data_IF_885758313052
#
_entry.id   IF_885758313052
#
_cell.length_a   1.000
_cell.length_b   1.000
_cell.length_c   1.000
_cell.angle_alpha   90.00
_cell.angle_beta   90.00
_cell.angle_gamma   90.00
#
_symmetry.space_group_name_H-M   'P 1'
#
loop_
_entity.id
_entity.type
_entity.pdbx_description
1 polymer ?
#
# COMPACT_ATOMS: atom_id res chain seq x y z
N UNK A 1 57.64 26.18 32.57
CA UNK A 1 58.38 26.03 31.50
C UNK A 1 58.76 24.32 31.42
N UNK A 2 57.98 24.10 30.26
CA UNK A 2 57.98 24.31 28.47
C UNK A 2 59.32 23.40 28.36
N UNK A 3 59.32 22.46 27.32
CA UNK A 3 59.14 21.88 26.42
C UNK A 3 59.75 20.03 25.88
N UNK A 4 58.83 19.42 25.11
CA UNK A 4 57.91 19.74 23.81
C UNK A 4 58.53 19.25 22.20
N UNK A 5 59.20 18.05 22.50
CA UNK A 5 59.45 17.51 21.20
C UNK A 5 58.12 16.04 20.64
N UNK A 6 57.19 16.00 19.88
CA UNK A 6 57.62 16.77 18.55
C UNK A 6 57.61 15.64 17.92
N UNK A 7 56.50 14.65 18.01
CA UNK A 7 56.23 13.95 17.06
C UNK A 7 54.53 13.78 16.26
N UNK A 8 54.87 14.54 14.83
CA UNK A 8 53.98 14.44 14.12
C UNK A 8 53.06 13.19 13.83
N UNK A 9 51.58 13.50 14.54
CA UNK A 9 49.96 12.48 14.13
C UNK A 9 49.95 13.30 13.14
N UNK A 10 50.26 13.30 11.63
CA UNK A 10 49.04 13.38 10.70
C UNK A 10 48.40 12.59 10.91
N UNK A 11 47.58 12.50 11.75
CA UNK A 11 45.76 11.30 12.14
C UNK A 11 45.07 12.14 10.66
N UNK A 12 45.09 11.56 9.32
CA UNK A 12 44.27 11.91 8.48
C UNK A 12 42.64 12.06 8.97
N UNK A 13 41.89 13.73 8.75
CA UNK A 13 40.48 13.94 9.03
C UNK A 13 40.05 13.79 7.55
N UNK A 14 39.65 12.10 7.82
CA UNK A 14 38.65 11.69 6.83
C UNK A 14 37.24 11.72 7.17
N UNK A 15 37.02 11.71 8.48
CA UNK A 15 36.04 11.59 9.40
C UNK A 15 34.92 12.78 9.59
N UNK A 16 35.60 14.08 9.33
CA UNK A 16 34.88 14.92 9.45
C UNK A 16 33.91 15.21 8.15
N UNK A 17 34.09 15.30 7.11
CA UNK A 17 33.28 15.14 5.86
C UNK A 17 32.24 15.00 6.38
N UNK A 18 31.46 13.78 7.12
CA UNK A 18 29.99 13.73 7.46
C UNK A 18 29.63 14.73 8.62
N UNK A 19 30.03 15.65 8.78
CA UNK A 19 29.53 16.31 10.29
C UNK A 19 29.24 15.51 11.48
N UNK A 20 30.33 15.83 12.05
CA UNK A 20 30.43 14.08 13.34
C UNK A 20 29.46 14.29 14.33
N UNK A 21 28.51 13.22 14.77
CA UNK A 21 27.22 13.18 15.25
C UNK A 21 26.42 13.64 15.88
N UNK A 22 26.52 15.13 15.91
CA UNK A 22 25.08 16.42 16.04
C UNK A 22 23.97 15.48 16.28
N UNK A 23 23.78 14.59 17.86
CA UNK A 23 22.79 14.24 17.83
C UNK A 23 21.64 15.88 17.71
N UNK A 24 21.01 15.57 16.07
CA UNK A 24 20.09 16.37 16.10
C UNK A 24 18.90 16.25 17.12
N UNK A 25 18.46 17.25 18.05
CA UNK A 25 17.54 17.07 18.89
C UNK A 25 16.16 17.54 17.79
N UNK A 26 15.35 15.65 17.97
CA UNK A 26 14.44 15.75 17.03
C UNK A 26 13.61 16.89 17.64
N UNK A 27 12.97 18.11 17.00
CA UNK A 27 12.53 18.80 17.17
C UNK A 27 11.07 18.72 17.73
N UNK A 28 10.69 18.36 19.05
CA UNK A 28 9.24 17.88 19.48
C UNK A 28 8.48 18.91 19.38
N UNK A 29 8.68 19.79 18.01
CA UNK A 29 6.88 20.43 17.77
C UNK A 29 6.19 19.79 16.48
N UNK A 30 6.43 18.49 16.52
CA UNK A 30 6.04 17.23 15.54
C UNK A 30 5.27 16.60 16.15
N UNK A 31 5.74 15.94 17.56
CA UNK A 31 4.78 15.63 18.16
C UNK A 31 3.51 16.23 19.03
N UNK A 32 3.72 17.82 18.92
CA UNK A 32 2.51 18.43 18.82
C UNK A 32 0.76 18.52 18.69
N UNK A 33 1.08 18.19 17.17
CA UNK A 33 0.26 18.09 16.10
C UNK A 33 -0.47 16.44 15.48
N UNK A 34 -0.20 15.69 15.87
CA UNK A 34 -0.30 14.42 15.89
C UNK A 34 -0.50 13.41 16.67
N UNK A 35 -2.01 13.20 17.05
CA UNK A 35 -2.09 12.39 18.73
C UNK A 35 -1.73 10.80 18.72
N UNK A 36 -1.17 10.23 17.52
CA UNK A 36 -0.09 9.54 17.18
C UNK A 36 1.01 9.30 17.35
N UNK A 37 1.86 10.02 17.54
CA UNK A 37 3.24 10.48 17.28
C UNK A 37 4.27 10.05 16.60
N UNK A 38 3.15 9.48 14.85
CA UNK A 38 4.24 8.65 14.18
C UNK A 38 4.86 10.08 13.67
N UNK A 39 5.81 9.68 13.08
CA UNK A 39 6.84 10.68 12.15
C UNK A 39 7.64 9.39 10.78
N UNK A 40 8.30 10.46 10.27
CA UNK A 40 8.50 9.50 8.80
C UNK A 40 10.37 9.69 9.47
N UNK A 41 11.01 8.78 9.31
CA UNK A 41 12.40 8.95 9.25
C UNK A 41 13.47 7.84 8.49
N UNK A 42 14.19 9.07 7.88
CA UNK A 42 15.62 8.08 6.80
C UNK A 42 16.46 7.83 8.41
N UNK A 43 16.46 5.85 7.99
CA UNK A 43 17.07 5.09 8.91
C UNK A 43 18.56 4.42 8.05
N UNK A 44 19.60 4.81 8.48
CA UNK A 44 21.14 4.90 7.57
C UNK A 44 21.05 3.27 7.77
N UNK A 45 21.33 2.35 6.80
CA UNK A 45 21.78 1.57 6.44
C UNK A 45 20.55 0.71 6.35
N UNK A 46 19.80 0.62 7.07
CA UNK A 46 18.37 0.17 6.50
C UNK A 46 17.88 -0.07 5.41
N UNK A 47 18.10 1.67 5.20
CA UNK A 47 17.08 2.13 3.61
C UNK A 47 18.53 1.94 2.65
N UNK A 48 19.59 1.07 2.70
CA UNK A 48 20.55 0.52 1.72
C UNK A 48 19.99 -1.39 1.31
N UNK A 49 19.30 -1.58 2.21
CA UNK A 49 18.88 -3.20 1.92
C UNK A 49 17.32 -3.21 0.92
N UNK A 50 17.11 -3.72 -0.40
CA UNK A 50 16.41 -4.28 -0.83
C UNK A 50 15.17 -5.09 -0.94
N UNK A 51 14.06 -4.94 -0.82
CA UNK A 51 12.80 -5.63 -0.81
C UNK A 51 12.98 -6.94 -1.51
N UNK A 52 12.31 -7.64 -0.66
CA UNK A 52 12.45 -9.34 -1.14
C UNK A 52 10.66 -9.81 -1.04
N UNK A 53 10.12 -10.30 -2.62
CA UNK A 53 8.81 -10.78 -2.22
C UNK A 53 8.64 -11.89 -0.92
N UNK A 54 9.54 -12.34 -0.80
CA UNK A 54 9.47 -13.45 0.00
C UNK A 54 9.81 -13.56 1.49
N UNK A 55 10.20 -11.84 1.60
CA UNK A 55 10.62 -11.42 3.09
C UNK A 55 9.17 -11.72 4.00
N UNK A 56 9.56 -12.34 5.24
CA UNK A 56 8.03 -11.95 5.99
C UNK A 56 8.01 -10.76 7.30
N UNK A 57 7.13 -10.59 7.94
CA UNK A 57 6.67 -9.24 8.88
C UNK A 57 8.28 -9.72 9.41
N UNK A 58 8.78 -10.46 10.33
CA UNK A 58 10.07 -10.56 11.04
C UNK A 58 11.45 -9.57 10.20
N UNK A 59 10.97 -9.22 9.27
CA UNK A 59 11.78 -8.42 8.34
C UNK A 59 11.70 -7.33 8.60
N UNK A 60 10.15 -6.50 8.72
CA UNK A 60 9.77 -4.85 8.94
C UNK A 60 11.03 -4.32 9.84
N UNK A 61 11.70 -3.33 9.39
CA UNK A 61 11.83 -2.46 10.29
C UNK A 61 11.03 -2.07 11.55
N UNK A 62 11.64 -2.34 12.48
CA UNK A 62 10.73 -1.47 13.92
C UNK A 62 11.18 -1.23 14.65
N UNK A 63 10.82 0.03 15.42
CA UNK A 63 11.44 1.04 16.52
C UNK A 63 10.70 0.37 17.74
N UNK A 64 12.01 0.10 18.78
CA UNK A 64 12.14 -0.35 20.51
C UNK A 64 12.33 0.58 20.64
N UNK A 65 11.92 1.19 22.41
CA UNK A 65 12.44 2.09 22.95
C UNK A 65 13.22 1.14 24.12
N UNK A 66 14.79 1.40 24.03
CA UNK A 66 15.88 1.14 25.11
C UNK A 66 15.68 1.39 27.15
N UNK A 67 15.11 0.70 27.77
CA UNK A 67 14.79 1.24 28.87
C UNK A 67 15.62 1.50 29.95
N UNK A 68 16.75 1.41 29.55
CA UNK A 68 17.63 2.11 30.56
C UNK A 68 18.11 3.42 29.75
N UNK A 69 18.16 4.02 28.75
CA UNK A 69 18.31 4.87 27.90
C UNK A 69 17.39 6.13 27.72
N UNK A 70 16.02 5.26 27.18
CA UNK A 70 14.69 5.91 26.88
C UNK A 70 15.16 6.08 25.53
N UNK A 71 16.40 5.98 24.64
CA UNK A 71 16.52 5.91 23.31
C UNK A 71 15.63 5.31 22.32
N UNK A 72 15.11 5.66 21.27
CA UNK A 72 14.52 5.07 19.95
C UNK A 72 15.51 4.09 19.41
N UNK A 73 15.46 2.63 19.12
CA UNK A 73 15.89 2.13 18.06
C UNK A 73 15.71 1.78 17.52
N UNK A 74 16.16 1.69 16.23
CA UNK A 74 15.46 0.86 15.24
C UNK A 74 16.23 -0.63 14.97
N UNK A 75 15.31 -1.17 14.49
CA UNK A 75 15.33 -2.91 14.72
C UNK A 75 15.31 -3.52 13.70
N UNK A 76 15.83 -4.42 13.06
CA UNK A 76 15.86 -4.80 11.60
C UNK A 76 16.32 -6.06 12.08
N UNK A 77 15.56 -7.45 11.39
CA UNK A 77 16.34 -9.05 11.76
C UNK A 77 15.74 -9.64 10.38
N UNK A 78 16.30 -10.47 9.88
CA UNK A 78 16.55 -11.61 8.74
C UNK A 78 15.25 -11.78 8.40
N UNK A 79 14.93 -11.69 7.41
CA UNK A 79 13.57 -12.27 6.99
C UNK A 79 14.06 -14.14 6.81
N UNK A 80 15.45 -14.15 6.50
CA UNK A 80 15.53 -15.61 5.75
C UNK A 80 17.45 -15.76 6.57
N UNK A 81 17.55 -17.42 6.27
CA UNK A 81 19.16 -17.36 6.56
C UNK A 81 19.93 -16.99 5.68
N UNK A 82 21.02 -16.36 5.29
CA UNK A 82 21.72 -15.71 4.27
C UNK A 82 23.14 -16.70 4.65
N UNK A 83 23.49 -17.45 2.99
CA UNK A 83 24.72 -17.66 2.86
C UNK A 83 25.98 -16.55 2.40
N UNK A 84 27.34 -16.80 2.81
CA UNK A 84 27.93 -16.03 2.40
C UNK A 84 28.16 -15.55 1.20
N UNK A 85 28.00 -14.68 0.42
CA UNK A 85 27.78 -13.77 -0.70
C UNK A 85 26.36 -13.74 -1.38
N UNK A 86 25.13 -13.92 -0.35
CA UNK A 86 23.84 -13.61 -0.37
C UNK A 86 23.75 -11.88 -0.73
N UNK A 87 23.08 -11.71 -1.05
CA UNK A 87 22.27 -10.26 -0.88
C UNK A 87 21.42 -10.46 0.21
N UNK A 88 21.66 -9.32 1.06
CA UNK A 88 20.28 -9.35 2.51
C UNK A 88 19.46 -8.55 1.66
N UNK A 89 18.38 -8.98 1.92
CA UNK A 89 16.95 -8.38 2.13
C UNK A 89 16.04 -7.78 3.03
N UNK A 90 15.62 -7.39 2.74
CA UNK A 90 14.14 -5.89 3.81
C UNK A 90 13.04 -6.73 3.20
N UNK A 91 12.22 -6.11 3.89
CA UNK A 91 10.25 -6.36 3.69
C UNK A 91 10.13 -4.80 3.42
N UNK A 92 9.90 -4.33 2.36
CA UNK A 92 9.29 -2.88 2.46
C UNK A 92 7.68 -2.57 2.86
N UNK A 93 6.97 -3.99 3.29
CA UNK A 93 5.72 -3.91 3.48
C UNK A 93 5.31 -5.76 3.35
N UNK A 94 4.19 -6.28 4.07
CA UNK A 94 4.11 -7.61 3.37
C UNK A 94 3.23 -7.43 2.38
N UNK A 95 3.37 -8.86 2.02
CA UNK A 95 1.98 -8.46 0.78
C UNK A 95 2.05 -7.36 -0.35
N UNK A 96 2.91 -6.80 -0.19
CA UNK A 96 3.05 -5.52 -1.13
C UNK A 96 3.00 -5.95 -3.03
N UNK A 97 1.67 -5.40 -3.57
CA UNK A 97 1.13 -5.41 -4.86
C UNK A 97 2.19 -5.27 -5.79
N UNK A 98 2.66 -5.44 -7.06
CA UNK A 98 3.28 -5.09 -8.10
C UNK A 98 2.98 -3.85 -8.27
N UNK A 99 1.57 -3.20 -8.24
CA UNK A 99 1.56 -1.78 -8.12
C UNK A 99 1.83 -0.78 -7.04
N UNK A 100 1.90 -1.35 -6.18
CA UNK A 100 2.63 -0.59 -4.82
C UNK A 100 3.64 -0.20 -4.78
N UNK A 101 4.50 -1.62 -5.20
CA UNK A 101 5.96 -1.97 -5.50
C UNK A 101 6.38 -0.79 -6.37
N UNK A 102 5.16 -0.29 -7.69
CA UNK A 102 6.05 0.26 -8.78
C UNK A 102 5.77 2.00 -8.24
N UNK A 103 4.38 2.08 -7.36
CA UNK A 103 4.22 3.32 -7.46
C UNK A 103 4.79 4.19 -5.98
N UNK A 104 5.48 3.36 -5.04
CA UNK A 104 5.66 3.84 -4.11
C UNK A 104 7.60 3.75 -4.39
N UNK A 105 8.04 3.25 -4.87
CA UNK A 105 9.68 2.64 -4.99
C UNK A 105 9.90 2.57 -6.14
N UNK A 106 9.40 2.30 -7.47
CA UNK A 106 10.11 2.68 -8.87
C UNK A 106 10.19 1.33 -9.05
N UNK A 107 10.18 0.58 -8.55
CA UNK A 107 10.29 -0.96 -9.02
C UNK A 107 9.35 -1.84 -9.56
N UNK A 108 9.74 -2.97 -10.10
CA UNK A 108 8.25 -4.08 -9.99
C UNK A 108 8.84 -5.41 -10.12
N UNK A 109 8.85 -6.57 -9.00
CA UNK A 109 9.06 -7.87 -9.33
C UNK A 109 8.52 -8.46 -10.46
N UNK A 110 8.91 -8.48 -11.25
CA UNK A 110 8.32 -9.57 -12.74
C UNK A 110 8.70 -11.31 -12.92
N UNK A 111 9.16 -11.55 -11.56
CA UNK A 111 9.30 -13.19 -11.47
C UNK A 111 8.17 -13.77 -11.39
N UNK A 112 7.96 -14.84 -12.00
CA UNK A 112 6.61 -15.81 -11.72
C UNK A 112 6.75 -15.83 -10.37
N UNK A 113 5.69 -15.90 -9.73
CA UNK A 113 5.60 -16.05 -8.32
C UNK A 113 5.37 -17.38 -8.10
N UNK A 114 5.98 -18.47 -8.25
CA UNK A 114 6.43 -19.87 -8.14
C UNK A 114 5.80 -20.74 -7.41
N UNK A 115 5.10 -19.85 -6.33
CA UNK A 115 4.00 -20.16 -5.46
C UNK A 115 3.46 -19.63 -4.49
N UNK A 116 2.08 -19.67 -4.52
CA UNK A 116 0.99 -19.04 -4.01
C UNK A 116 1.33 -18.31 -2.56
N UNK A 117 2.13 -17.29 -2.52
CA UNK A 117 2.91 -15.93 -1.79
C UNK A 117 2.93 -14.71 -1.91
N UNK A 118 2.90 -14.76 -2.85
CA UNK A 118 3.21 -13.10 -3.64
C UNK A 118 1.68 -12.25 -3.43
N UNK A 119 1.71 -10.97 -2.65
CA UNK A 119 0.77 -10.58 -3.31
C UNK A 119 0.00 -10.48 -4.72
N UNK A 120 -1.21 -10.69 -4.83
CA UNK A 120 -2.45 -10.61 -6.44
C UNK A 120 -1.98 -9.16 -6.82
N UNK A 121 -2.09 -9.47 -8.44
CA UNK A 121 -2.38 -8.07 -8.85
C UNK A 121 -3.79 -7.93 -8.70
N UNK A 122 -3.97 -6.33 -8.40
CA UNK A 122 -5.09 -5.96 -8.26
C UNK A 122 -5.69 -4.95 -9.51
N UNK A 123 -6.64 -4.97 -9.37
CA UNK A 123 -7.36 -3.33 -10.50
C UNK A 123 -8.57 -2.66 -9.62
N UNK A 124 -8.27 -1.79 -9.52
CA UNK A 124 -9.56 -0.92 -9.14
C UNK A 124 -10.39 -0.38 -9.61
N UNK A 125 -11.71 -0.72 -9.71
CA UNK A 125 -12.55 -0.34 -10.53
C UNK A 125 -13.59 0.41 -9.48
N UNK A 126 -13.73 2.06 -10.01
CA UNK A 126 -14.71 2.87 -9.89
C UNK A 126 -16.12 2.05 -8.90
N UNK A 127 -16.05 2.74 -7.83
CA UNK A 127 -17.66 2.37 -7.55
C UNK A 127 -19.11 2.98 -8.45
N UNK A 128 -19.04 4.33 -8.53
CA UNK A 128 -20.07 4.81 -9.60
C UNK A 128 -20.04 3.87 -10.79
N UNK A 129 -18.91 3.59 -11.51
CA UNK A 129 -18.97 2.26 -12.80
C UNK A 129 -19.86 1.25 -12.38
N UNK A 130 -18.74 0.31 -11.38
CA UNK A 130 -19.45 -1.06 -10.78
C UNK A 130 -21.07 -0.74 -10.78
N UNK A 131 -21.69 -0.11 -9.94
CA UNK A 131 -23.37 0.50 -9.64
C UNK A 131 -23.76 0.52 -10.65
N UNK A 132 -23.53 0.99 -11.51
CA UNK A 132 -24.09 1.32 -12.69
C UNK A 132 -24.49 0.53 -13.64
N UNK A 133 -23.26 -0.45 -13.96
CA UNK A 133 -23.74 -1.68 -14.41
C UNK A 133 -24.00 -3.10 -13.92
N UNK A 134 -24.06 -2.89 -12.10
CA UNK A 134 -25.02 -3.64 -11.51
C UNK A 134 -26.24 -3.50 -11.43
N UNK A 135 -26.78 -2.45 -11.64
CA UNK A 135 -28.42 -1.53 -11.71
C UNK A 135 -28.75 -1.42 -13.25
N UNK A 136 -27.72 -1.85 -13.92
CA UNK A 136 -28.55 -1.67 -15.47
C UNK A 136 -29.25 -0.37 -15.40
N UNK A 137 -28.79 0.88 -14.96
CA UNK A 137 -29.59 2.14 -14.82
C UNK A 137 -28.25 3.29 -15.58
N UNK A 138 -28.80 4.27 -16.78
CA UNK A 138 -27.98 5.36 -16.52
C UNK A 138 -27.80 6.02 -15.43
N UNK A 139 -29.10 6.63 -14.61
CA UNK A 139 -29.39 7.02 -13.28
C UNK A 139 -28.89 6.67 -12.17
N UNK A 140 -28.79 7.31 -11.35
CA UNK A 140 -27.95 6.72 -9.91
C UNK A 140 -29.10 6.73 -9.32
N UNK A 141 -29.34 5.39 -8.54
CA UNK A 141 -30.50 5.08 -7.70
C UNK A 141 -30.21 6.03 -6.35
N UNK A 142 -30.37 7.57 -6.25
CA UNK A 142 -30.01 8.43 -5.47
C UNK A 142 -30.11 7.43 -3.85
N UNK A 143 -31.74 6.85 -3.43
CA UNK A 143 -31.73 6.67 -2.41
C UNK A 143 -30.82 5.43 -1.98
N UNK A 144 -30.10 4.65 -2.80
CA UNK A 144 -29.54 3.66 -2.38
C UNK A 144 -27.67 4.43 -2.17
N UNK A 145 -27.20 5.72 -2.89
CA UNK A 145 -26.41 6.04 -2.62
C UNK A 145 -26.25 6.63 -1.69
N UNK A 146 -27.06 7.35 -1.29
CA UNK A 146 -27.31 8.24 0.22
C UNK A 146 -27.22 6.91 1.28
N UNK A 147 -27.69 5.90 1.22
CA UNK A 147 -27.48 5.05 2.59
C UNK A 147 -25.74 4.12 2.36
N UNK A 148 -25.38 4.26 1.17
CA UNK A 148 -23.74 3.89 1.06
C UNK A 148 -22.68 4.74 1.54
N UNK A 149 -23.05 5.85 0.89
CA UNK A 149 -22.52 6.97 1.73
C UNK A 149 -22.94 7.34 3.08
N UNK A 150 -24.21 6.96 4.09
CA UNK A 150 -24.23 6.93 4.95
C UNK A 150 -23.37 5.77 5.91
N UNK A 151 -22.60 4.87 5.44
CA UNK A 151 -22.01 3.85 6.34
C UNK A 151 -20.73 4.16 5.58
N UNK A 152 -19.98 5.19 5.00
CA UNK A 152 -18.77 5.33 4.36
C UNK A 152 -18.83 4.60 3.02
N UNK A 153 -19.31 4.14 2.42
CA UNK A 153 -19.45 2.90 1.37
C UNK A 153 -19.78 3.79 -0.40
N UNK A 154 -19.43 5.48 0.18
CA UNK A 154 -20.15 5.83 -1.09
C UNK A 154 -19.87 5.99 -2.36
N UNK A 155 -20.19 5.62 -3.24
CA UNK A 155 -19.54 5.06 -4.66
C UNK A 155 -18.67 6.09 -5.40
N UNK A 156 -18.46 7.27 -5.22
CA UNK A 156 -17.24 8.55 -5.70
C UNK A 156 -16.20 8.65 -5.15
N UNK A 157 -16.28 7.59 -3.50
CA UNK A 157 -14.95 7.95 -2.58
C UNK A 157 -14.35 6.59 -2.37
N UNK A 158 -15.20 5.25 -3.42
CA UNK A 158 -14.69 4.07 -3.02
C UNK A 158 -14.55 3.41 -3.90
N UNK A 159 -13.65 2.27 -4.37
CA UNK A 159 -13.06 1.47 -5.42
C UNK A 159 -13.29 0.16 -4.96
N UNK A 160 -13.69 -1.14 -5.95
CA UNK A 160 -13.78 -2.26 -6.08
C UNK A 160 -12.17 -2.82 -6.02
N UNK A 161 -11.93 -3.37 -5.59
CA UNK A 161 -10.40 -4.04 -5.93
C UNK A 161 -10.87 -5.54 -6.44
N UNK A 162 -10.36 -5.66 -7.75
CA UNK A 162 -10.53 -7.37 -8.26
C UNK A 162 -8.99 -7.74 -8.08
N UNK A 163 -9.15 -8.93 -7.68
CA UNK A 163 -7.94 -9.82 -7.86
C UNK A 163 -8.29 -11.25 -8.90
N UNK A 164 -7.17 -12.02 -9.27
CA UNK A 164 -7.79 -13.07 -9.69
C UNK A 164 -8.28 -14.39 -9.01
N UNK A 165 -8.35 -13.86 -7.68
CA UNK A 165 -8.87 -14.95 -6.93
C UNK A 165 -10.18 -14.66 -6.36
N UNK A 166 -10.78 -13.27 -6.44
CA UNK A 166 -11.95 -12.84 -6.22
C UNK A 166 -12.22 -11.15 -6.09
N UNK A 167 -13.35 -10.42 -5.26
CA UNK A 167 -13.67 -9.22 -5.34
C UNK A 167 -13.57 -8.74 -4.06
N UNK A 168 -12.79 -7.49 -3.52
CA UNK A 168 -13.03 -7.03 -2.08
C UNK A 168 -14.62 -7.06 -1.74
N UNK A 169 -14.34 -6.79 -0.32
CA UNK A 169 -15.29 -6.98 0.52
C UNK A 169 -16.63 -5.49 0.36
N UNK A 170 -16.01 -4.35 -0.10
CA UNK A 170 -16.81 -3.33 -1.08
C UNK A 170 -17.83 -3.92 -2.06
N UNK A 171 -17.45 -4.18 -2.94
CA UNK A 171 -18.32 -5.04 -3.78
C UNK A 171 -18.94 -5.72 -3.22
N UNK A 172 -18.82 -6.73 -2.75
CA UNK A 172 -19.59 -7.94 -2.16
C UNK A 172 -21.12 -7.25 -1.08
N UNK A 173 -21.07 -5.93 -0.27
CA UNK A 173 -21.56 -4.58 0.09
C UNK A 173 -22.72 -3.86 -0.99
N UNK A 174 -22.16 -3.87 -2.06
CA UNK A 174 -22.43 -3.03 -2.57
C UNK A 174 -23.73 -3.67 -3.14
N UNK A 175 -23.45 -5.35 -4.04
CA UNK A 175 -24.21 -6.19 -4.47
C UNK A 175 -25.23 -6.29 -3.27
N UNK A 176 -25.38 -6.97 -2.12
CA UNK A 176 -25.98 -6.74 -1.20
C UNK A 176 -27.16 -5.75 -1.36
N UNK A 177 -26.34 -4.57 -0.85
CA UNK A 177 -27.37 -3.43 -0.92
C UNK A 177 -28.58 -3.01 -2.31
N UNK A 178 -27.36 -3.54 -3.49
CA UNK A 178 -28.46 -3.31 -4.68
C UNK A 178 -29.41 -5.06 -4.49
N UNK A 179 -29.22 -5.72 -3.96
CA UNK A 179 -30.30 -6.81 -3.93
C UNK A 179 -31.53 -6.72 -3.32
N UNK A 180 -31.37 -6.00 -1.57
CA UNK A 180 -32.07 -5.01 -1.06
C UNK A 180 -33.15 -4.32 -1.26
N UNK A 181 -32.57 -3.37 -2.58
CA UNK A 181 -33.15 -2.39 -2.85
C UNK A 181 -33.82 -2.47 -4.34
N UNK A 182 -33.58 -3.67 -4.85
CA UNK A 182 -34.40 -4.39 -5.53
C UNK A 182 -35.46 -5.20 -5.59
N UNK A 183 -35.56 -5.98 -4.15
CA UNK A 183 -36.75 -6.85 -3.37
C UNK A 183 -37.21 -5.70 -2.54
N UNK A 184 -37.44 -4.56 -2.37
CA UNK A 184 -37.65 -3.99 -1.69
C UNK A 184 -37.83 -4.20 -0.53
N UNK A 185 -37.50 -5.14 -0.05
CA UNK A 185 -37.54 -5.46 1.84
C UNK A 185 -36.31 -4.98 2.51
N UNK A 186 -36.40 -4.27 3.60
CA UNK A 186 -35.71 -4.63 4.96
C UNK A 186 -34.64 -5.59 4.74
N UNK A 187 -33.51 -5.21 5.12
CA UNK A 187 -31.96 -6.28 4.96
C UNK A 187 -32.03 -6.94 6.07
N UNK A 188 -32.57 -8.41 5.90
CA UNK A 188 -32.15 -9.37 7.30
C UNK A 188 -30.72 -10.36 7.17
N UNK A 189 -30.92 -10.04 5.74
CA UNK A 189 -29.05 -10.55 5.78
C UNK A 189 -28.89 -12.24 5.38
N UNK A 190 -30.16 -12.26 5.00
CA UNK A 190 -30.37 -14.10 3.97
C UNK A 190 -30.42 -13.87 2.64
N UNK A 191 -29.49 -14.73 2.22
CA UNK A 191 -29.10 -14.29 0.33
C UNK A 191 -30.23 -15.70 -0.56
N UNK A 192 -30.40 -15.04 -1.25
CA UNK A 192 -31.17 -16.08 -2.23
C UNK A 192 -30.62 -16.09 -3.48
N UNK A 193 -30.31 -17.30 -4.19
CA UNK A 193 -28.90 -17.63 -5.01
C UNK A 193 -28.67 -17.09 -6.35
N UNK A 194 -30.13 -16.25 -7.07
CA UNK A 194 -30.71 -15.39 -8.26
C UNK A 194 -29.56 -13.90 -8.13
N UNK A 195 -29.93 -13.79 -6.47
CA UNK A 195 -28.47 -12.62 -6.96
C UNK A 195 -26.98 -12.36 -7.33
N UNK A 196 -26.40 -13.64 -6.71
CA UNK A 196 -25.21 -13.76 -6.60
C UNK A 196 -24.33 -14.12 -8.25
N UNK A 197 -25.14 -14.41 -8.89
CA UNK A 197 -25.05 -14.32 -10.56
C UNK A 197 -25.05 -13.41 -11.34
N UNK A 198 -26.31 -12.06 -10.87
CA UNK A 198 -26.09 -10.82 -10.36
C UNK A 198 -25.21 -9.96 -10.90
N UNK A 199 -24.53 -10.09 -9.78
CA UNK A 199 -23.36 -9.32 -9.10
C UNK A 199 -22.10 -10.02 -9.77
N UNK A 200 -21.60 -11.29 -10.09
CA UNK A 200 -20.43 -11.89 -11.03
C UNK A 200 -21.19 -11.37 -12.03
N UNK A 201 -22.15 -11.27 -12.62
CA UNK A 201 -22.36 -10.74 -14.48
C UNK A 201 -22.03 -9.26 -14.49
N UNK A 202 -22.04 -8.62 -13.25
CA UNK A 202 -22.09 -7.09 -13.29
C UNK A 202 -20.39 -6.95 -13.36
N UNK A 203 -19.71 -7.23 -12.32
CA UNK A 203 -18.17 -7.48 -12.23
C UNK A 203 -17.85 -7.99 -13.45
N UNK A 204 -18.20 -9.22 -13.90
CA UNK A 204 -17.62 -9.92 -15.25
C UNK A 204 -17.91 -8.42 -16.45
N UNK A 205 -18.90 -7.90 -16.47
CA UNK A 205 -18.97 -6.69 -17.76
C UNK A 205 -18.08 -5.46 -17.34
N UNK A 206 -17.94 -5.13 -15.79
CA UNK A 206 -17.19 -3.87 -15.70
C UNK A 206 -15.32 -3.97 -15.82
N UNK A 207 -15.25 -5.48 -15.83
CA UNK A 207 -13.73 -5.92 -16.15
C UNK A 207 -13.62 -6.00 -17.59
N UNK A 208 -14.87 -6.71 -18.43
CA UNK A 208 -14.17 -6.28 -19.98
C UNK A 208 -14.53 -4.77 -20.40
N UNK A 209 -14.96 -4.02 -20.05
CA UNK A 209 -15.79 -2.72 -20.76
C UNK A 209 -14.35 -1.98 -19.99
N UNK A 210 -13.84 -2.45 -19.19
CA UNK A 210 -12.74 -1.48 -18.20
C UNK A 210 -11.25 -2.18 -19.29
N UNK A 211 -11.12 -3.36 -19.39
CA UNK A 211 -9.70 -3.60 -20.04
C UNK A 211 -10.40 -3.55 -21.62
N UNK A 212 -11.28 -3.52 -22.54
CA UNK A 212 -11.71 -3.04 -23.96
C UNK A 212 -11.23 -1.56 -23.93
N UNK A 213 -11.61 -0.47 -23.24
CA UNK A 213 -11.17 1.37 -22.57
C UNK A 213 -9.66 0.97 -22.57
N UNK A 214 -9.04 0.58 -22.20
CA UNK A 214 -7.82 0.43 -21.42
C UNK A 214 -6.68 1.02 -22.36
N UNK A 215 -6.72 0.78 -23.88
CA UNK A 215 -5.76 0.99 -24.85
C UNK A 215 -6.14 2.91 -25.08
N UNK A 216 -7.50 3.02 -24.92
CA UNK A 216 -7.87 4.48 -25.47
C UNK A 216 -7.65 5.61 -24.33
N UNK A 217 -8.08 5.10 -22.83
CA UNK A 217 -7.88 5.76 -21.53
C UNK A 217 -5.74 6.13 -21.50
N UNK A 218 -5.59 4.71 -22.11
CA UNK A 218 -3.60 4.67 -21.77
C UNK A 218 -3.42 6.28 -22.88
N UNK A 219 -3.85 5.52 -24.40
CA UNK A 219 -3.72 6.81 -25.01
C UNK A 219 -3.90 8.48 -24.41
N UNK A 220 -4.79 8.59 -23.96
CA UNK A 220 -5.26 10.01 -23.67
C UNK A 220 -4.10 10.13 -22.31
N UNK A 221 -4.38 9.07 -21.45
CA UNK A 221 -3.46 10.21 -20.35
C UNK A 221 -1.55 10.62 -20.94
N UNK A 222 -1.37 9.86 -21.76
CA UNK A 222 0.27 9.92 -22.04
C UNK A 222 -0.02 10.84 -23.44
N UNK A 223 -0.98 10.95 -24.32
CA UNK A 223 -1.13 12.27 -25.32
C UNK A 223 -1.49 13.52 -24.85
N UNK A 224 -1.95 13.25 -23.20
CA UNK A 224 -2.09 14.80 -22.44
C UNK A 224 -0.73 15.49 -22.22
N UNK A 225 0.52 14.99 -22.67
CA UNK A 225 1.44 15.34 -21.83
C UNK A 225 2.62 15.66 -22.77
N UNK A 226 1.93 16.18 -23.91
CA UNK A 226 2.63 16.58 -25.17
C UNK A 226 2.25 17.96 -25.79
N UNK A 227 1.51 18.67 -25.65
CA UNK A 227 0.38 19.89 -25.09
C UNK A 227 1.67 21.36 -24.74
#
# INVERSE_FOLDING_TARGET
ATTGDGLDDDDDDEFEAFGGVDAARLDDGYRHNNPTGAFVALVPWADALNHSPDADERSLLSSTRDDETGAVVAELRASAAYAPGDEVHDSYGVDLSRADSFLRYGFVDVSESNGGGGCEDSVDVSGEIFLRELLDVDEPAVPLFARLDAVGLGPGETCVTVTAHGVGESALAWCEMAASAASGEDFDGDFDGDFEDASVAALSRVCEATAAGYPERHAAAVGSERG
#
